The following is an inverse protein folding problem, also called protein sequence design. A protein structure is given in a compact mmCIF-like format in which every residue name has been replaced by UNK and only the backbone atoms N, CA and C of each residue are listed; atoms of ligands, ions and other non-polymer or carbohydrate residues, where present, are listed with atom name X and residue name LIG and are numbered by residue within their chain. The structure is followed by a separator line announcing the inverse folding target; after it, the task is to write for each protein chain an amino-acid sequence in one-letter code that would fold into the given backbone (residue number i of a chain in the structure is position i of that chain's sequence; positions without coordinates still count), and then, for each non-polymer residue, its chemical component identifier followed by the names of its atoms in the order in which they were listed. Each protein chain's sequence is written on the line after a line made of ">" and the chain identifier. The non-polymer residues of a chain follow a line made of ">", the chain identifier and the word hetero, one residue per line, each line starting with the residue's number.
data_IF_709861501026
#
_entry.id   IF_709861501026
#
_cell.length_a   1.000
_cell.length_b   1.000
_cell.length_c   1.000
_cell.angle_alpha   90.00
_cell.angle_beta   90.00
_cell.angle_gamma   90.00
#
_symmetry.space_group_name_H-M   'P 1'
#
loop_
_entity.id
_entity.type
_entity.pdbx_description
1 polymer ?
#
# COMPACT_ATOMS: atom_id res chain seq x y z
N UNK A 1 24.66 -1.36 25.62
CA UNK A 1 24.91 -1.81 23.90
C UNK A 1 24.52 -0.81 22.95
N UNK A 2 24.50 -1.04 22.03
CA UNK A 2 24.09 0.11 20.96
C UNK A 2 22.62 -0.70 20.88
N UNK A 3 22.24 -1.61 20.18
CA UNK A 3 21.13 -2.39 20.17
C UNK A 3 19.94 -2.29 21.24
N UNK A 4 20.34 -2.40 22.29
CA UNK A 4 19.72 -2.78 23.60
C UNK A 4 19.54 -0.64 23.84
N UNK A 5 19.82 0.03 23.39
CA UNK A 5 20.09 1.82 23.44
C UNK A 5 18.54 2.06 22.61
N UNK A 6 19.14 1.69 21.64
CA UNK A 6 17.98 1.64 20.18
C UNK A 6 16.61 1.15 20.97
N UNK A 7 17.05 0.14 21.01
CA UNK A 7 15.38 -0.53 21.49
C UNK A 7 14.87 0.06 22.55
N UNK A 8 15.16 0.41 23.42
CA UNK A 8 14.66 0.69 24.71
C UNK A 8 14.51 2.53 24.22
N UNK A 9 15.01 3.28 23.84
CA UNK A 9 14.48 4.77 23.06
C UNK A 9 13.48 4.64 21.96
N UNK A 10 13.17 3.36 21.10
CA UNK A 10 11.87 3.47 20.93
C UNK A 10 10.76 2.82 21.24
N UNK A 11 11.33 1.73 22.45
CA UNK A 11 10.02 1.76 23.49
C UNK A 11 9.45 2.55 24.72
N UNK A 12 10.74 3.61 24.70
CA UNK A 12 10.56 4.40 25.44
C UNK A 12 9.69 6.00 24.76
N UNK A 13 9.59 5.88 23.35
CA UNK A 13 9.47 7.23 22.41
C UNK A 13 7.67 7.65 23.02
N UNK A 14 7.28 8.29 23.86
CA UNK A 14 5.63 8.14 23.92
C UNK A 14 4.93 8.75 22.65
N UNK A 15 5.90 9.65 21.90
CA UNK A 15 4.79 10.30 20.13
C UNK A 15 4.38 8.91 19.76
N UNK A 16 5.66 8.11 19.67
CA UNK A 16 5.62 6.52 18.80
C UNK A 16 4.75 5.73 19.38
N UNK A 17 4.70 5.62 20.75
CA UNK A 17 3.67 4.79 21.38
C UNK A 17 1.91 4.81 21.06
N UNK A 18 2.32 6.14 21.20
CA UNK A 18 1.06 6.90 21.04
C UNK A 18 0.56 6.66 19.36
N UNK A 19 1.55 7.10 18.36
CA UNK A 19 1.07 6.46 17.12
C UNK A 19 0.68 5.10 16.64
N UNK A 20 1.59 4.51 17.40
CA UNK A 20 1.32 2.97 17.09
C UNK A 20 0.07 2.65 17.29
N UNK A 21 -0.19 3.06 18.78
CA UNK A 21 -2.04 2.80 19.29
C UNK A 21 -3.03 3.20 18.44
N UNK A 22 -2.71 4.23 17.59
CA UNK A 22 -4.00 4.78 17.14
C UNK A 22 -4.30 4.37 15.79
N UNK A 23 -2.73 3.63 14.90
CA UNK A 23 -2.94 2.56 13.97
C UNK A 23 -3.17 1.21 14.42
N UNK A 24 -3.25 0.69 15.30
CA UNK A 24 -3.59 -0.49 15.79
C UNK A 24 -5.52 0.15 16.13
N UNK A 25 -5.39 0.91 16.96
CA UNK A 25 -7.13 1.18 17.54
C UNK A 25 -7.69 1.29 15.83
N UNK A 26 -7.01 2.47 14.99
CA UNK A 26 -8.29 3.07 13.83
C UNK A 26 -7.25 2.31 12.47
N UNK A 27 -6.64 2.05 12.16
CA UNK A 27 -6.14 1.13 10.95
C UNK A 27 -6.43 0.17 10.94
N UNK A 28 -6.02 -0.55 9.51
CA UNK A 28 -6.64 -1.87 9.05
C UNK A 28 -5.83 -2.42 7.80
N UNK A 29 -5.91 -3.54 7.26
CA UNK A 29 -5.09 -3.69 6.33
C UNK A 29 -5.39 -3.56 4.69
N UNK A 30 -7.11 -3.27 5.24
CA UNK A 30 -7.81 -3.19 4.69
C UNK A 30 -9.29 -1.97 4.83
N UNK A 31 -10.11 -1.88 3.80
CA UNK A 31 -11.12 -0.86 3.73
C UNK A 31 -12.16 -0.79 3.00
N UNK A 32 -13.36 -1.20 3.38
CA UNK A 32 -14.13 -1.15 2.36
C UNK A 32 -15.28 0.33 2.81
N UNK A 33 -15.56 1.01 1.88
CA UNK A 33 -16.57 2.31 1.93
C UNK A 33 -16.87 2.49 0.69
N UNK A 34 -18.52 2.85 0.61
CA UNK A 34 -18.91 3.12 -0.58
C UNK A 34 -18.46 2.19 -1.53
N UNK A 35 -18.61 1.24 -2.38
CA UNK A 35 -18.16 0.52 -2.84
C UNK A 35 -16.67 0.51 -3.64
N UNK A 36 -15.90 1.37 -2.37
CA UNK A 36 -14.15 1.40 -2.69
C UNK A 36 -13.38 0.43 -2.03
N UNK A 37 -13.24 -0.47 -2.16
CA UNK A 37 -12.11 -1.25 -1.44
C UNK A 37 -10.76 -0.74 -1.45
N UNK A 38 -10.01 -0.19 -0.25
CA UNK A 38 -8.93 0.14 -0.18
C UNK A 38 -7.37 -0.28 0.48
N UNK A 39 -6.83 -0.76 0.18
CA UNK A 39 -5.41 -0.92 0.77
C UNK A 39 -4.39 -0.95 -0.11
N UNK A 40 -3.01 -1.32 1.01
CA UNK A 40 -2.03 -0.43 0.74
C UNK A 40 -1.37 -1.23 -0.34
N UNK A 41 -1.12 -2.26 -0.47
CA UNK A 41 0.36 -3.08 -1.09
C UNK A 41 -0.64 -3.94 -2.34
N UNK A 42 -0.80 -5.42 -2.20
CA UNK A 42 -1.47 -6.23 -3.04
C UNK A 42 -2.16 -7.04 -2.34
N UNK A 43 -3.00 -7.95 -3.32
CA UNK A 43 -3.81 -9.27 -3.13
C UNK A 43 -3.12 -10.00 -3.60
N UNK A 44 -2.31 -11.26 -2.54
CA UNK A 44 -1.09 -12.12 -3.36
C UNK A 44 -1.98 -13.03 -4.16
N UNK A 45 -1.34 -13.36 -5.79
CA UNK A 45 -1.66 -13.75 -6.43
C UNK A 45 -0.76 -15.08 -6.91
N UNK A 46 -0.83 -15.78 -7.79
CA UNK A 46 0.00 -16.65 -8.25
C UNK A 46 -0.05 -16.22 -10.07
N UNK A 47 0.60 -16.65 -10.81
CA UNK A 47 0.85 -16.62 -12.04
C UNK A 47 -0.75 -16.78 -13.05
N UNK A 48 -0.86 -17.56 -12.69
CA UNK A 48 -2.51 -17.76 -13.22
C UNK A 48 -3.93 -16.88 -13.08
N UNK A 49 -3.16 -16.25 -12.23
CA UNK A 49 -4.45 -14.94 -11.65
C UNK A 49 -5.45 -16.06 -10.19
N UNK A 50 -5.00 -16.91 -9.90
CA UNK A 50 -6.01 -17.34 -8.70
C UNK A 50 -5.22 -16.49 -7.43
N UNK A 51 -5.56 -16.48 -6.29
CA UNK A 51 -5.36 -16.16 -5.13
C UNK A 51 -4.39 -17.05 -4.73
N UNK A 52 -3.13 -16.44 -3.83
CA UNK A 52 -2.04 -17.70 -3.53
C UNK A 52 -2.30 -17.79 -1.99
N UNK A 53 -2.32 -19.09 -1.72
CA UNK A 53 -2.50 -20.05 -0.48
C UNK A 53 -1.30 -19.79 0.38
N UNK A 54 -1.28 -19.19 1.64
CA UNK A 54 -0.63 -18.70 2.69
C UNK A 54 -0.97 -19.92 3.69
N UNK A 55 0.05 -20.28 4.39
CA UNK A 55 0.02 -21.33 5.54
C UNK A 55 0.35 -20.74 6.91
N UNK A 56 -1.06 -20.10 7.47
CA UNK A 56 -0.69 -19.38 9.21
C UNK A 56 -1.17 -20.58 10.24
N UNK A 57 -0.17 -20.96 10.56
CA UNK A 57 -0.08 -21.66 12.02
C UNK A 57 -0.95 -23.48 11.52
N UNK A 58 -0.96 -23.76 10.22
CA UNK A 58 -1.71 -25.11 10.05
C UNK A 58 -2.53 -24.82 8.94
N UNK A 59 -2.91 -23.33 9.33
CA UNK A 59 -4.31 -23.40 8.26
C UNK A 59 -3.98 -22.37 7.19
N UNK A 60 -4.56 -23.09 5.69
CA UNK A 60 -4.82 -22.19 4.88
C UNK A 60 -5.37 -21.33 4.21
N UNK A 61 -4.52 -20.02 4.33
CA UNK A 61 -5.58 -18.65 4.03
C UNK A 61 -5.31 -18.03 2.33
N UNK A 62 -6.55 -17.59 1.98
CA UNK A 62 -5.92 -16.38 0.54
C UNK A 62 -6.92 -15.12 0.45
N UNK A 63 -6.84 -14.65 -0.28
CA UNK A 63 -7.67 -13.53 -0.66
C UNK A 63 -8.01 -12.72 0.81
N UNK A 64 -9.26 -12.10 0.69
CA UNK A 64 -9.87 -11.55 2.17
C UNK A 64 -9.68 -11.98 3.12
N UNK A 65 -9.41 -13.76 3.42
CA UNK A 65 -9.93 -14.49 4.40
C UNK A 65 -7.58 -14.25 5.25
N UNK A 66 -7.02 -13.90 4.30
CA UNK A 66 -5.55 -13.72 4.54
C UNK A 66 -5.50 -12.91 5.61
N UNK A 67 -6.07 -11.22 4.43
CA UNK A 67 -5.75 -10.24 5.05
C UNK A 67 -6.24 -9.96 6.53
N UNK A 68 -8.04 -10.75 6.92
CA UNK A 68 -8.54 -10.86 8.31
C UNK A 68 -7.70 -11.62 9.26
N UNK A 69 -7.40 -12.56 8.85
CA UNK A 69 -6.09 -13.35 9.57
C UNK A 69 -5.07 -12.71 10.28
N UNK A 70 -4.67 -11.80 8.98
CA UNK A 70 -2.97 -11.12 9.49
C UNK A 70 -3.28 -10.19 10.60
N UNK A 71 -4.51 -9.33 10.43
CA UNK A 71 -5.06 -8.61 10.76
C UNK A 71 -5.22 -9.03 12.44
N UNK A 72 -5.76 -9.79 12.44
CA UNK A 72 -6.42 -10.46 13.98
C UNK A 72 -5.16 -11.10 14.75
N UNK A 73 -4.38 -11.85 13.72
CA UNK A 73 -2.68 -11.94 15.08
C UNK A 73 -2.57 -10.81 15.45
N UNK A 74 -1.97 -9.57 14.52
CA UNK A 74 -1.21 -8.41 14.43
C UNK A 74 -2.35 -7.55 15.90
N UNK A 75 -2.79 -7.59 15.89
CA UNK A 75 -3.87 -6.95 17.05
C UNK A 75 -3.74 -7.90 17.93
N UNK A 76 -3.81 -9.14 18.07
CA UNK A 76 -4.29 -9.93 19.57
C UNK A 76 -2.94 -9.73 20.00
N UNK A 77 -1.87 -9.73 19.08
CA UNK A 77 -0.25 -10.14 19.69
C UNK A 77 0.31 -8.62 20.69
N UNK A 78 -0.68 -7.33 19.39
CA UNK A 78 -0.23 -5.69 20.45
C UNK A 78 -0.49 -5.71 21.57
N UNK A 79 -1.72 -6.26 21.61
CA UNK A 79 -2.94 -6.17 23.11
C UNK A 79 -2.76 -7.36 23.85
N UNK A 80 -2.03 -8.33 23.33
CA UNK A 80 -1.63 -9.68 24.32
C UNK A 80 -0.74 -9.51 25.80
N UNK A 81 -1.19 -10.05 26.94
CA UNK A 81 -0.42 -10.30 28.48
C UNK A 81 0.12 -11.37 28.25
N UNK A 82 -0.59 -12.36 27.47
CA UNK A 82 0.12 -13.63 27.53
C UNK A 82 1.52 -13.95 26.52
N UNK A 83 2.73 -14.08 26.98
CA UNK A 83 3.70 -14.16 26.20
C UNK A 83 3.53 -15.17 24.67
N UNK A 84 2.94 -16.85 24.93
CA UNK A 84 2.54 -17.25 23.57
C UNK A 84 1.65 -16.29 22.66
N UNK A 85 0.64 -15.82 22.60
CA UNK A 85 -0.03 -14.67 21.94
C UNK A 85 0.86 -13.56 21.30
N UNK A 86 1.36 -12.98 22.47
CA UNK A 86 2.15 -11.94 21.76
C UNK A 86 3.60 -12.23 20.92
N UNK A 87 4.19 -13.25 20.98
CA UNK A 87 5.39 -13.50 20.37
C UNK A 87 4.20 -14.19 18.68
N UNK A 88 3.28 -14.80 18.44
CA UNK A 88 2.24 -15.07 17.55
C UNK A 88 2.41 -14.00 16.22
N UNK A 89 1.66 -12.79 17.28
CA UNK A 89 1.52 -11.45 16.68
C UNK A 89 2.77 -10.35 16.32
N UNK A 90 3.85 -11.09 17.10
CA UNK A 90 5.04 -10.61 16.86
C UNK A 90 5.55 -11.08 14.97
N UNK A 91 5.74 -12.53 15.17
CA UNK A 91 6.14 -13.52 13.93
C UNK A 91 4.61 -12.59 12.74
N UNK A 92 3.81 -12.25 12.90
CA UNK A 92 2.85 -12.27 12.02
C UNK A 92 2.93 -10.55 11.41
N UNK A 93 3.60 -9.31 12.46
CA UNK A 93 3.94 -8.34 12.21
C UNK A 93 5.19 -8.30 11.40
N UNK A 94 6.13 -9.49 12.01
CA UNK A 94 7.15 -9.77 10.86
C UNK A 94 6.90 -10.49 9.21
N UNK A 95 6.09 -10.86 9.08
CA UNK A 95 5.32 -11.86 7.92
C UNK A 95 5.15 -10.63 7.51
N UNK A 96 3.68 -9.64 7.92
CA UNK A 96 3.57 -8.55 7.56
C UNK A 96 4.22 -7.16 6.59
N UNK A 97 5.56 -7.72 7.33
CA UNK A 97 6.84 -6.40 6.60
C UNK A 97 7.41 -6.63 6.18
N UNK A 98 7.77 -8.28 5.66
CA UNK A 98 9.05 -8.67 4.74
C UNK A 98 8.93 -9.84 4.18
N UNK A 99 7.38 -10.06 4.56
CA UNK A 99 7.45 -12.01 3.17
C UNK A 99 6.75 -11.52 2.33
N UNK A 100 7.33 -12.44 0.99
CA UNK A 100 6.69 -12.01 -0.51
C UNK A 100 5.53 -12.56 -1.09
N UNK A 101 4.79 -12.99 0.34
CA UNK A 101 3.24 -13.25 0.02
C UNK A 101 2.67 -12.40 1.11
N UNK A 102 2.96 -11.06 1.95
CA UNK A 102 2.33 -10.62 2.48
C UNK A 102 1.68 -9.36 1.37
N UNK A 103 0.47 -9.08 2.19
CA UNK A 103 0.16 -8.28 1.43
C UNK A 103 0.24 -6.36 1.66
N UNK A 104 1.39 -5.95 2.44
CA UNK A 104 1.64 -4.88 2.76
C UNK A 104 3.23 -5.21 1.28
N UNK A 105 4.06 -6.20 1.86
CA UNK A 105 5.55 -6.02 0.93
C UNK A 105 4.94 -5.99 -0.51
N UNK A 106 4.68 -7.29 -0.94
CA UNK A 106 4.21 -7.30 -2.03
C UNK A 106 5.54 -7.43 -3.27
N UNK A 107 6.38 -8.03 -2.68
CA UNK A 107 7.95 -8.27 -3.42
C UNK A 107 8.80 -9.64 -3.10
N UNK A 108 9.54 -10.35 -3.58
CA UNK A 108 10.20 -11.65 -2.98
C UNK A 108 11.06 -10.69 -2.05
N UNK A 109 11.89 -9.66 -1.84
CA UNK A 109 12.77 -9.42 -1.71
C UNK A 109 13.26 -8.04 -1.15
N UNK A 110 13.72 -7.30 -0.32
CA UNK A 110 14.00 -5.79 -0.08
C UNK A 110 15.55 -5.83 -0.33
N UNK A 111 16.26 -5.23 -1.33
CA UNK A 111 17.90 -5.42 -1.66
C UNK A 111 18.51 -4.23 -1.21
N UNK A 112 18.63 -4.06 -0.23
CA UNK A 112 18.90 -2.55 0.19
C UNK A 112 20.45 -2.32 0.56
N UNK A 113 21.27 -3.97 1.15
CA UNK A 113 22.28 -4.46 1.35
C UNK A 113 23.04 -4.33 -0.12
N UNK A 114 22.33 -5.42 -0.85
CA UNK A 114 22.88 -5.60 -2.30
C UNK A 114 23.46 -4.45 -3.10
N UNK A 115 22.00 -3.28 -2.68
CA UNK A 115 22.68 -2.08 -3.43
C UNK A 115 23.92 -1.23 -2.82
N UNK A 116 24.54 -1.17 -1.58
CA UNK A 116 25.54 -0.82 -0.75
C UNK A 116 26.78 -1.85 -0.90
N UNK A 117 26.54 -2.95 -0.83
CA UNK A 117 27.86 -3.79 -0.58
C UNK A 117 28.12 -4.94 -1.65
N UNK A 118 27.35 -4.97 -2.48
CA UNK A 118 27.82 -5.84 -3.91
C UNK A 118 27.51 -5.09 -5.70
N UNK A 119 28.88 -5.40 -5.65
CA UNK A 119 28.77 -4.59 -7.02
C UNK A 119 27.49 -5.45 -8.48
N UNK A 120 27.57 -6.57 -8.27
CA UNK A 120 26.67 -7.28 -9.08
C UNK A 120 25.22 -6.84 -9.54
N UNK A 121 25.01 -6.05 -10.13
CA UNK A 121 23.79 -5.60 -10.59
C UNK A 121 22.43 -6.98 -10.66
N UNK A 122 22.23 -8.02 -11.04
CA UNK A 122 21.47 -8.89 -10.99
C UNK A 122 20.89 -9.58 -9.91
N UNK A 123 22.00 -8.60 -8.29
CA UNK A 123 21.82 -8.66 -7.53
C UNK A 123 20.30 -7.97 -6.66
N UNK A 124 20.13 -6.67 -7.02
CA UNK A 124 20.01 -5.94 -6.87
C UNK A 124 17.99 -5.65 -7.69
N UNK A 125 17.70 -6.49 -8.13
CA UNK A 125 16.62 -7.21 -8.39
C UNK A 125 15.15 -7.53 -7.84
N UNK A 126 14.37 -6.86 -7.55
CA UNK A 126 13.75 -7.02 -6.54
C UNK A 126 12.26 -7.86 -7.33
N UNK A 127 11.67 -8.77 -7.35
CA UNK A 127 11.26 -9.49 -8.34
C UNK A 127 9.41 -8.92 -7.30
N UNK A 128 7.98 -9.26 -8.13
CA UNK A 128 7.08 -8.26 -7.70
C UNK A 128 5.82 -9.54 -7.46
N UNK A 129 5.30 -9.14 -6.67
CA UNK A 129 4.16 -10.24 -6.60
C UNK A 129 3.64 -9.92 -8.18
N UNK A 130 3.17 -11.59 -8.57
CA UNK A 130 2.23 -11.39 -9.79
C UNK A 130 0.91 -10.41 -10.24
N UNK A 131 0.67 -10.10 -8.89
CA UNK A 131 -0.47 -9.32 -8.83
C UNK A 131 -0.31 -7.49 -9.73
N UNK A 132 0.86 -7.25 -9.46
CA UNK A 132 1.28 -5.86 -10.30
C UNK A 132 1.42 -5.76 -11.88
N UNK A 133 1.54 -7.26 -11.94
CA UNK A 133 1.31 -7.69 -13.73
C UNK A 133 0.13 -8.02 -14.05
N UNK A 134 -0.76 -8.35 -13.28
CA UNK A 134 -2.22 -8.98 -13.53
C UNK A 134 -3.53 -7.54 -13.48
N UNK A 135 -3.24 -6.41 -12.60
CA UNK A 135 -3.69 -5.77 -12.91
C UNK A 135 -4.25 -5.67 -14.10
N UNK A 136 -3.74 -5.39 -15.43
CA UNK A 136 -4.33 -4.47 -16.59
C UNK A 136 -5.62 -5.08 -17.06
N UNK A 137 -5.62 -6.41 -16.24
CA UNK A 137 -6.63 -7.44 -16.49
C UNK A 137 -7.81 -6.92 -15.82
N UNK A 138 -9.34 -6.97 -16.77
CA UNK A 138 -10.44 -6.41 -15.78
C UNK A 138 -10.96 -7.46 -15.10
N UNK A 139 -10.57 -8.74 -15.91
CA UNK A 139 -11.21 -9.96 -14.83
C UNK A 139 -10.82 -10.14 -13.72
N UNK A 140 -9.63 -9.83 -13.30
CA UNK A 140 -8.59 -9.82 -12.03
C UNK A 140 -9.12 -9.07 -10.92
N UNK A 141 -9.18 -7.79 -11.38
CA UNK A 141 -10.19 -6.64 -10.90
C UNK A 141 -11.00 -6.76 -10.37
N UNK A 142 -12.06 -7.31 -11.12
CA UNK A 142 -13.15 -7.91 -10.91
C UNK A 142 -13.26 -9.39 -9.77
N UNK A 143 -12.43 -10.00 -9.98
CA UNK A 143 -12.18 -11.36 -8.70
C UNK A 143 -11.97 -11.23 -7.74
N UNK A 144 -10.90 -9.89 -7.61
CA UNK A 144 -9.82 -9.23 -6.49
C UNK A 144 -11.81 -8.56 -5.93
N UNK A 145 -12.52 -7.70 -6.20
CA UNK A 145 -13.46 -6.79 -5.71
C UNK A 145 -14.24 -7.86 -5.00
N UNK A 146 -14.80 -8.83 -6.30
CA UNK A 146 -15.90 -10.30 -5.66
C UNK A 146 -15.48 -10.60 -4.40
N UNK A 147 -13.92 -10.57 -4.15
CA UNK A 147 -13.73 -11.75 -3.24
C UNK A 147 -13.54 -10.59 -1.96
N UNK A 148 -13.88 -9.59 -2.11
CA UNK A 148 -14.27 -8.29 -0.81
C UNK A 148 -15.73 -7.90 -0.63
N UNK A 149 -16.44 -8.85 -1.11
CA UNK A 149 -17.68 -8.94 -1.71
C UNK A 149 -18.64 -7.35 -2.09
N UNK A 150 -17.48 -7.08 -3.38
CA UNK A 150 -17.93 -5.85 -4.26
C UNK A 150 -18.21 -6.50 -5.63
N UNK A 151 -19.10 -5.57 -6.06
CA UNK A 151 -19.35 -6.08 -7.29
C UNK A 151 -19.95 -4.68 -8.25
N UNK A 152 -20.44 -4.60 -9.50
CA UNK A 152 -20.80 -3.46 -10.55
C UNK A 152 -19.82 -2.93 -10.72
N UNK A 153 -20.67 -1.50 -11.99
CA UNK A 153 -19.64 -0.31 -11.91
C UNK A 153 -19.27 0.44 -11.01
N UNK A 154 -19.81 0.79 -9.87
CA UNK A 154 -19.72 1.32 -8.81
C UNK A 154 -18.39 1.02 -8.06
N UNK A 155 -17.92 0.06 -8.50
CA UNK A 155 -17.35 -0.61 -7.47
C UNK A 155 -15.39 -0.67 -7.86
N UNK A 156 -14.00 0.07 -6.95
CA UNK A 156 -13.18 0.60 -7.40
C UNK A 156 -12.60 -0.32 -6.17
N UNK A 157 -11.02 -0.17 -6.92
CA UNK A 157 -9.54 -0.73 -6.10
C UNK A 157 -9.05 0.34 -5.98
N UNK A 158 -8.65 0.85 -4.56
CA UNK A 158 -7.48 2.25 -4.63
C UNK A 158 -6.29 1.26 -4.18
N UNK A 159 -5.58 1.47 -4.29
CA UNK A 159 -4.44 1.05 -3.91
C UNK A 159 -3.01 2.18 -4.18
N UNK A 160 -1.86 1.34 -3.06
CA UNK A 160 -0.64 2.26 -4.02
C UNK A 160 0.46 1.57 -3.24
N UNK A 161 1.74 1.79 -2.91
CA UNK A 161 2.94 1.10 -2.48
C UNK A 161 4.01 0.76 -3.96
N UNK A 162 3.30 1.35 -4.91
CA UNK A 162 4.65 1.04 -6.24
C UNK A 162 3.56 2.23 -7.08
N UNK A 163 4.84 3.32 -6.83
CA UNK A 163 4.27 4.52 -7.34
C UNK A 163 3.67 4.69 -9.02
N UNK A 164 3.41 5.15 -9.49
CA UNK A 164 3.04 5.28 -10.87
C UNK A 164 4.45 6.25 -11.51
N UNK A 165 4.79 5.55 -12.30
CA UNK A 165 5.82 5.93 -13.35
C UNK A 165 5.09 6.96 -14.82
N UNK A 166 4.98 8.39 -13.92
CA UNK A 166 4.05 9.42 -14.80
C UNK A 166 4.90 9.77 -15.78
N UNK A 167 6.39 9.95 -16.07
CA UNK A 167 7.22 10.70 -16.76
C UNK A 167 7.12 9.18 -17.90
N UNK A 168 7.02 8.45 -17.72
CA UNK A 168 6.97 6.98 -18.57
C UNK A 168 5.66 7.14 -19.27
N UNK A 169 4.25 7.91 -19.06
CA UNK A 169 3.10 7.62 -18.97
C UNK A 169 2.45 6.74 -18.80
N UNK A 170 2.44 6.33 -17.66
CA UNK A 170 1.81 5.17 -16.75
C UNK A 170 0.74 5.89 -16.10
N UNK A 171 -0.48 5.24 -16.25
CA UNK A 171 -1.79 5.98 -16.17
C UNK A 171 -2.03 5.64 -14.39
N UNK A 172 -2.73 6.46 -13.79
CA UNK A 172 -2.76 5.69 -12.23
C UNK A 172 -4.57 5.24 -12.59
N UNK A 173 -5.29 5.58 -13.41
CA UNK A 173 -6.48 4.88 -13.61
C UNK A 173 -6.59 3.10 -14.62
N UNK A 174 -6.76 2.86 -14.16
CA UNK A 174 -6.81 1.52 -14.81
C UNK A 174 -8.22 0.38 -15.02
N UNK A 175 -8.23 -0.25 -15.87
CA UNK A 175 -9.35 -0.98 -16.13
C UNK A 175 -10.49 0.23 -16.37
N UNK A 176 -10.77 0.56 -16.68
CA UNK A 176 -11.75 1.71 -17.35
C UNK A 176 -12.36 2.20 -15.99
N UNK A 177 -11.76 2.75 -15.14
CA UNK A 177 -11.37 3.43 -13.62
C UNK A 177 -12.14 2.31 -12.42
N UNK A 178 -11.79 1.35 -12.99
CA UNK A 178 -12.17 -0.10 -11.54
C UNK A 178 -11.42 -0.34 -10.51
N UNK A 179 -9.75 0.53 -11.45
CA UNK A 179 -8.47 0.58 -9.94
C UNK A 179 -7.77 1.54 -10.40
N UNK A 180 -7.43 2.30 -8.73
CA UNK A 180 -7.17 3.63 -9.25
C UNK A 180 -5.67 3.65 -7.90
N UNK A 181 -4.39 3.71 -8.70
CA UNK A 181 -3.14 3.65 -8.42
C UNK A 181 -2.60 5.10 -7.60
N UNK A 182 -2.96 5.63 -6.02
CA UNK A 182 -2.84 6.95 -6.08
C UNK A 182 -1.65 7.37 -5.03
N UNK A 183 -0.40 6.18 -5.34
CA UNK A 183 1.09 6.29 -5.34
C UNK A 183 1.84 6.93 -6.24
N UNK A 184 2.39 7.89 -5.85
CA UNK A 184 2.99 8.82 -6.69
C UNK A 184 4.65 9.35 -6.10
N UNK A 185 4.55 8.37 -5.40
CA UNK A 185 5.57 9.26 -4.61
C UNK A 185 6.35 10.62 -4.24
N UNK A 186 5.51 10.48 -2.83
CA UNK A 186 5.39 12.19 -2.48
C UNK A 186 6.86 12.53 -1.50
N UNK A 187 7.86 11.57 -1.33
CA UNK A 187 8.96 11.79 -1.26
C UNK A 187 10.04 12.32 -2.53
N UNK A 188 10.49 13.42 -2.33
CA UNK A 188 11.69 14.73 -2.68
C UNK A 188 12.46 13.19 -3.62
N UNK A 189 12.91 11.91 -3.37
CA UNK A 189 13.68 11.51 -3.37
C UNK A 189 13.34 10.75 -4.61
N UNK A 190 11.80 10.32 -4.86
CA UNK A 190 11.28 9.85 -5.91
C UNK A 190 11.17 10.36 -7.06
N UNK A 191 11.02 11.91 -6.65
CA UNK A 191 9.90 12.53 -7.57
C UNK A 191 10.52 12.87 -8.96
N UNK A 192 12.20 12.56 -9.09
CA UNK A 192 12.58 12.92 -9.63
C UNK A 192 12.58 11.91 -10.73
N UNK A 193 11.99 10.73 -10.24
CA UNK A 193 11.96 9.02 -11.39
C UNK A 193 10.34 8.91 -12.31
N UNK A 194 9.58 9.74 -10.73
CA UNK A 194 8.05 9.37 -10.87
C UNK A 194 7.50 10.51 -11.89
N UNK A 195 7.96 11.89 -11.71
CA UNK A 195 7.46 12.99 -12.05
C UNK A 195 6.70 13.99 -12.12
N UNK A 196 6.06 13.43 -10.27
CA UNK A 196 5.01 13.85 -9.52
C UNK A 196 5.14 13.92 -7.98
N UNK A 197 4.30 14.28 -7.67
CA UNK A 197 4.60 14.43 -6.18
C UNK A 197 3.63 13.38 -5.33
N UNK A 198 2.14 12.79 -6.01
CA UNK A 198 1.78 12.23 -5.73
C UNK A 198 -0.12 12.54 -6.25
N UNK A 199 -0.65 11.28 -5.65
CA UNK A 199 -2.04 11.88 -5.85
C UNK A 199 -2.94 12.10 -4.87
N UNK A 200 -4.16 12.50 -4.88
CA UNK A 200 -4.96 12.81 -3.87
C UNK A 200 -6.53 12.11 -4.25
N UNK A 201 -7.29 11.16 -3.99
CA UNK A 201 -8.32 10.92 -4.34
C UNK A 201 -8.95 11.48 -3.68
N UNK A 202 -10.48 12.03 -4.58
CA UNK A 202 -11.74 12.95 -3.68
C UNK A 202 -12.64 12.08 -4.02
N UNK A 203 -13.74 11.99 -3.02
CA UNK A 203 -14.98 11.15 -3.77
C UNK A 203 -16.13 12.44 -2.87
N UNK A 204 -16.84 12.64 -3.35
CA UNK A 204 -18.00 13.33 -3.26
C UNK A 204 -19.45 13.26 -4.20
N UNK A 205 -19.95 14.15 -3.98
CA UNK A 205 -21.34 13.56 -4.81
C UNK A 205 -21.53 13.82 -6.44
N UNK A 206 -20.49 14.06 -7.01
CA UNK A 206 -20.48 14.46 -7.83
C UNK A 206 -19.35 13.08 -8.85
N UNK A 207 -18.86 12.14 -7.52
CA UNK A 207 -18.35 10.73 -8.19
C UNK A 207 -17.01 10.72 -7.53
N UNK A 208 -15.48 10.01 -8.26
CA UNK A 208 -14.56 10.16 -7.87
C UNK A 208 -13.55 11.01 -8.88
N UNK A 209 -13.07 12.52 -8.33
CA UNK A 209 -11.78 13.10 -8.68
C UNK A 209 -10.60 12.41 -8.58
N UNK A 210 -9.39 12.51 -8.81
CA UNK A 210 -8.14 12.35 -8.88
C UNK A 210 -7.11 13.29 -9.20
N UNK A 211 -7.22 13.83 -8.10
CA UNK A 211 -6.13 14.72 -8.31
C UNK A 211 -4.17 14.71 -7.87
N UNK A 212 -4.06 15.34 -8.67
CA UNK A 212 -2.34 14.64 -9.17
C UNK A 212 -1.35 16.40 -8.19
N UNK A 213 -0.52 16.33 -7.63
CA UNK A 213 0.16 16.78 -6.73
C UNK A 213 1.43 16.75 -7.91
N UNK A 214 1.99 18.29 -8.40
CA UNK A 214 3.25 18.91 -9.01
C UNK A 214 4.20 18.89 -7.59
N UNK A 215 5.44 18.83 -7.95
CA UNK A 215 6.49 18.89 -7.25
C UNK A 215 6.37 20.54 -6.70
N UNK A 216 6.75 20.76 -5.30
CA UNK A 216 6.03 22.24 -5.15
C UNK A 216 7.50 22.91 -5.15
N UNK A 217 7.75 24.05 -5.83
CA UNK A 217 8.44 24.67 -5.99
C UNK A 217 9.18 26.01 -5.76
N UNK A 218 7.84 26.90 -5.53
CA UNK A 218 7.89 27.63 -4.62
C UNK A 218 6.85 28.38 -4.17
N UNK A 219 6.86 29.12 -2.89
CA UNK A 219 5.02 29.61 -2.65
C UNK A 219 4.86 31.14 -3.70
N UNK A 220 5.85 31.78 -4.38
CA UNK A 220 5.41 32.86 -5.55
C UNK A 220 4.74 32.17 -6.95
N UNK A 221 4.94 30.98 -7.19
CA UNK A 221 4.14 30.30 -8.31
C UNK A 221 2.63 29.79 -7.60
N UNK A 222 2.54 29.88 -6.60
CA UNK A 222 1.58 29.38 -6.29
C UNK A 222 0.14 30.15 -5.34
N UNK A 223 0.89 31.57 -5.06
CA UNK A 223 0.13 32.61 -4.74
C UNK A 223 -0.60 33.63 -5.88
N UNK A 224 0.52 33.45 -6.77
CA UNK A 224 -0.38 34.27 -8.14
C UNK A 224 -1.97 33.55 -8.70
N UNK A 225 -2.93 34.27 -8.91
CA UNK A 225 -3.89 33.99 -9.65
C UNK A 225 -3.09 33.71 -10.89
N UNK A 226 -3.04 31.98 -11.22
CA UNK A 226 -4.05 31.25 -12.46
C UNK A 226 -4.85 32.59 -13.03
N UNK A 227 -4.97 32.71 -14.61
CA UNK A 227 -5.43 32.84 -15.73
C UNK A 227 -6.44 32.08 -15.97
N UNK A 228 -6.36 30.93 -15.68
CA UNK A 228 -7.46 29.62 -15.40
C UNK A 228 -8.42 30.05 -14.82
N UNK A 229 -8.02 30.54 -13.28
CA UNK A 229 -8.61 30.73 -12.07
C UNK A 229 -9.59 31.78 -12.68
N UNK A 230 -9.79 32.72 -13.71
CA UNK A 230 -10.45 34.16 -13.82
C UNK A 230 -11.43 34.06 -14.76
N UNK A 231 -11.97 32.69 -15.30
CA UNK A 231 -12.47 32.03 -16.32
C UNK A 231 -13.77 31.54 -15.71
N UNK A 232 -13.78 31.56 -14.60
CA UNK A 232 -15.21 30.34 -13.82
C UNK A 232 -16.11 30.90 -13.51
N UNK A 233 -16.20 32.78 -13.31
CA UNK A 233 -17.08 33.52 -13.08
C UNK A 233 -18.05 34.76 -14.29
N UNK A 234 -18.73 33.82 -14.94
CA UNK A 234 -20.21 34.26 -15.57
C UNK A 234 -21.11 33.03 -15.65
#
# INVERSE_FOLDING_TARGET
>A
DVMERLTAAFLNCEKLQRQVRFLFTKGSLYHVYNGNLLYHGCVPLNEDGSFTKVNIYGTEYAGKALYDVLESYARKGYYAIDPEEKKKGSDILWFIWENKNSPVFGKDKMTTFERYFVAEKATHVEPKNPYYRLLEKEEIVNAILAEFGLSGQEAHIVNGHIPIEAKKGESPVKCGGKLLIIDGGFSKAYQPKTGIAGYTLIYNSYGLVLAAHEPFESCLLYTSPSPRDISGSR
#
